data_IF_726432170340
#
_entry.id   IF_726432170340
#
_cell.length_a   1.000
_cell.length_b   1.000
_cell.length_c   1.000
_cell.angle_alpha   90.00
_cell.angle_beta   90.00
_cell.angle_gamma   90.00
#
_symmetry.space_group_name_H-M   'P 1'
#
loop_
_entity.id
_entity.type
_entity.pdbx_description
1 polymer ?
#
# COMPACT_ATOMS: atom_id res chain seq x y z
N UNK A 1 -5.79 6.41 -15.60
CA UNK A 1 -5.99 4.83 -15.35
C UNK A 1 -6.67 5.02 -16.72
N UNK A 2 -7.47 6.10 -17.70
CA UNK A 2 -8.11 5.65 -19.31
C UNK A 2 -6.85 5.59 -19.83
N UNK A 3 -5.77 5.55 -20.18
CA UNK A 3 -4.72 5.22 -20.83
C UNK A 3 -4.37 3.79 -20.88
N UNK A 4 -4.22 3.77 -19.70
CA UNK A 4 -3.88 1.90 -19.72
C UNK A 4 -5.24 1.05 -20.07
N UNK A 5 -6.72 1.65 -19.40
CA UNK A 5 -7.71 1.10 -20.14
C UNK A 5 -8.15 1.18 -21.49
N UNK A 6 -7.35 1.97 -22.39
CA UNK A 6 -7.82 2.46 -23.91
C UNK A 6 -7.14 1.39 -24.54
N UNK A 7 -5.76 1.67 -24.35
CA UNK A 7 -4.57 1.65 -25.01
C UNK A 7 -3.99 0.34 -25.00
N UNK A 8 -3.58 -0.20 -23.69
CA UNK A 8 -2.40 -1.48 -23.31
C UNK A 8 -3.96 -2.50 -23.69
N UNK A 9 -4.65 -2.84 -24.17
CA UNK A 9 -5.24 -3.99 -24.43
C UNK A 9 -5.32 -4.11 -26.09
N UNK A 10 -5.38 -2.94 -27.31
CA UNK A 10 -5.94 -2.88 -28.08
C UNK A 10 -5.50 -4.62 -28.77
N UNK A 11 -4.73 -5.05 -28.67
CA UNK A 11 -4.34 -6.23 -29.80
C UNK A 11 -5.87 -7.43 -30.07
N UNK A 12 -6.39 -7.33 -29.01
CA UNK A 12 -7.97 -8.26 -29.08
C UNK A 12 -8.82 -7.45 -30.19
N UNK A 13 -8.84 -6.34 -30.37
CA UNK A 13 -9.43 -5.56 -31.18
C UNK A 13 -8.65 -5.56 -32.60
N UNK A 14 -7.39 -6.38 -33.18
CA UNK A 14 -6.65 -5.80 -34.04
C UNK A 14 -6.80 -7.00 -35.10
N UNK A 15 -6.89 -7.38 -36.30
CA UNK A 15 -7.29 -8.21 -36.85
C UNK A 15 -6.66 -9.58 -37.13
N UNK A 16 -5.20 -9.27 -36.61
CA UNK A 16 -4.40 -10.76 -36.44
C UNK A 16 -5.46 -11.13 -35.31
N UNK A 17 -5.09 -10.77 -33.98
CA UNK A 17 -5.82 -10.98 -33.03
C UNK A 17 -7.11 -11.83 -32.55
N UNK A 18 -8.30 -11.26 -33.73
CA UNK A 18 -9.66 -11.72 -34.34
C UNK A 18 -9.46 -13.18 -34.83
N UNK A 19 -8.46 -12.77 -35.84
CA UNK A 19 -8.15 -14.14 -36.65
C UNK A 19 -7.61 -15.39 -35.58
N UNK A 20 -6.89 -15.23 -34.88
CA UNK A 20 -6.25 -16.01 -34.04
C UNK A 20 -7.16 -16.74 -32.98
N UNK A 21 -7.79 -15.80 -32.66
CA UNK A 21 -9.27 -16.75 -31.60
C UNK A 21 -10.26 -17.00 -32.21
N UNK A 22 -10.47 -16.77 -33.83
CA UNK A 22 -11.21 -17.85 -34.31
C UNK A 22 -10.56 -18.85 -34.74
N UNK A 23 -9.37 -19.36 -34.91
CA UNK A 23 -8.87 -20.33 -34.57
C UNK A 23 -8.75 -21.40 -33.58
N UNK A 24 -9.16 -20.88 -32.31
CA UNK A 24 -9.71 -21.64 -30.80
C UNK A 24 -10.87 -21.38 -30.57
N UNK A 25 -11.76 -21.21 -31.59
CA UNK A 25 -13.65 -20.79 -31.43
C UNK A 25 -13.93 -19.71 -30.20
N UNK A 26 -13.09 -18.95 -30.22
CA UNK A 26 -13.12 -17.91 -28.84
C UNK A 26 -14.31 -16.43 -29.88
N UNK A 27 -15.04 -16.16 -28.97
CA UNK A 27 -15.99 -15.36 -29.79
C UNK A 27 -14.92 -14.20 -28.97
N UNK A 28 -14.59 -13.40 -30.08
CA UNK A 28 -14.21 -11.77 -29.54
C UNK A 28 -15.01 -11.04 -29.42
N UNK A 29 -16.47 -10.83 -29.39
CA UNK A 29 -17.79 -10.30 -28.87
C UNK A 29 -17.80 -10.71 -27.58
N UNK A 30 -17.33 -11.88 -26.63
CA UNK A 30 -17.60 -12.23 -25.56
C UNK A 30 -16.65 -11.98 -24.48
N UNK A 31 -15.32 -11.66 -25.28
CA UNK A 31 -14.00 -11.32 -24.54
C UNK A 31 -14.10 -9.40 -24.63
N UNK A 32 -14.24 -9.67 -23.20
CA UNK A 32 -14.28 -8.50 -22.41
C UNK A 32 -12.76 -7.75 -21.85
N UNK A 33 -12.19 -6.97 -22.42
CA UNK A 33 -10.79 -6.12 -21.76
C UNK A 33 -10.80 -5.66 -20.71
N UNK A 34 -10.15 -6.66 -19.42
CA UNK A 34 -10.48 -5.78 -18.08
C UNK A 34 -9.19 -5.17 -17.70
N UNK A 35 -8.76 -4.18 -16.83
CA UNK A 35 -7.98 -3.50 -16.21
C UNK A 35 -7.65 -3.76 -14.70
N UNK A 36 -7.17 -4.52 -13.84
CA UNK A 36 -6.92 -4.59 -12.33
C UNK A 36 -5.68 -3.37 -12.09
N UNK A 37 -5.65 -2.42 -10.98
CA UNK A 37 -5.37 -1.55 -10.74
C UNK A 37 -4.54 -1.85 -9.19
N UNK A 38 -4.10 -2.75 -8.61
CA UNK A 38 -3.70 -2.85 -7.37
C UNK A 38 -2.73 -1.49 -6.57
N UNK A 39 -3.13 -1.12 -5.75
CA UNK A 39 -2.51 0.00 -4.81
C UNK A 39 -2.78 -0.27 -3.49
N UNK A 40 -1.87 0.54 -2.42
CA UNK A 40 -2.14 0.78 -1.15
C UNK A 40 -1.94 2.05 -0.51
N UNK A 41 -3.60 2.69 -0.02
CA UNK A 41 -3.57 3.79 -0.01
C UNK A 41 -3.20 4.09 1.65
N UNK A 42 -2.59 5.52 2.17
CA UNK A 42 -2.60 5.39 3.04
C UNK A 42 -3.16 7.15 3.57
N UNK A 43 -3.97 7.08 4.77
CA UNK A 43 -4.51 8.39 4.98
C UNK A 43 -3.96 8.11 6.44
N UNK A 44 -4.51 9.83 6.43
CA UNK A 44 -4.21 10.60 7.53
C UNK A 44 -4.44 9.38 9.24
N UNK A 45 -3.88 9.30 9.96
CA UNK A 45 -3.88 8.77 11.51
C UNK A 45 -5.50 9.30 12.09
N UNK A 46 -6.02 8.70 12.44
CA UNK A 46 -7.32 9.66 13.25
C UNK A 46 -8.43 9.51 12.07
N UNK A 47 -8.49 9.21 10.89
CA UNK A 47 -9.36 9.60 9.63
C UNK A 47 -10.34 8.73 9.70
N UNK A 48 -11.70 9.02 10.03
CA UNK A 48 -12.88 7.78 10.19
C UNK A 48 -13.50 7.65 9.07
N UNK A 49 -13.48 8.27 8.36
CA UNK A 49 -14.31 8.71 7.02
C UNK A 49 -13.27 9.00 5.39
N UNK A 50 -13.44 7.95 4.29
CA UNK A 50 -12.64 8.46 3.65
C UNK A 50 -13.56 8.50 2.60
N UNK A 51 -13.76 9.72 1.32
CA UNK A 51 -13.96 9.27 -0.09
C UNK A 51 -12.82 9.59 -0.79
N UNK A 52 -13.22 7.92 -1.50
CA UNK A 52 -12.14 7.91 -2.58
C UNK A 52 -12.71 6.85 -3.64
N UNK A 53 -13.33 7.66 -3.88
CA UNK A 53 -14.23 7.03 -5.41
C UNK A 53 -12.98 7.59 -6.26
N UNK A 54 -13.02 6.70 -7.70
CA UNK A 54 -13.14 5.68 -7.73
C UNK A 54 -12.92 4.29 -7.20
N UNK A 55 -11.98 4.17 -6.38
CA UNK A 55 -11.36 3.56 -5.61
C UNK A 55 -11.85 2.63 -4.60
N UNK A 56 -11.64 1.62 -4.44
CA UNK A 56 -12.41 0.60 -3.70
C UNK A 56 -11.39 1.10 -2.15
N UNK A 57 -12.57 1.13 -1.14
CA UNK A 57 -12.17 1.07 0.21
C UNK A 57 -10.93 0.30 0.76
N UNK A 58 -11.06 -1.11 0.31
CA UNK A 58 -10.55 -1.79 0.79
C UNK A 58 -8.98 -1.88 0.51
N UNK A 59 -8.39 -1.05 -0.68
CA UNK A 59 -6.96 -0.26 -0.88
C UNK A 59 -6.55 0.40 0.27
N UNK A 60 -7.59 1.06 1.35
CA UNK A 60 -6.76 1.71 2.44
C UNK A 60 -6.08 0.73 3.46
N UNK A 61 -4.95 0.26 2.95
CA UNK A 61 -3.52 -0.74 3.84
C UNK A 61 -3.11 -0.20 5.33
N UNK A 62 -3.50 1.45 5.77
CA UNK A 62 -2.91 2.12 6.66
C UNK A 62 -3.09 3.13 6.72
N UNK A 63 -1.92 3.98 7.80
CA UNK A 63 -1.94 5.76 7.99
C UNK A 63 -0.66 5.94 7.84
N UNK A 64 -0.68 7.47 7.66
CA UNK A 64 0.71 8.30 7.91
C UNK A 64 0.68 9.13 8.86
N UNK A 65 1.42 9.26 9.76
CA UNK A 65 1.29 10.48 10.78
C UNK A 65 2.56 11.18 10.87
N UNK A 66 2.32 12.18 11.59
CA UNK A 66 2.99 13.25 11.50
C UNK A 66 3.97 12.80 12.90
N UNK A 67 5.21 13.07 12.63
CA UNK A 67 6.53 12.62 13.73
C UNK A 67 6.35 13.03 15.09
N UNK A 68 5.72 14.60 14.88
CA UNK A 68 5.35 14.99 15.98
C UNK A 68 4.59 14.40 17.17
N UNK A 69 3.38 13.84 16.34
CA UNK A 69 2.19 13.08 16.97
C UNK A 69 2.80 11.46 16.85
N UNK A 70 3.52 10.92 16.50
CA UNK A 70 4.45 9.72 17.12
C UNK A 70 5.11 9.79 17.99
N UNK A 71 5.79 11.10 18.26
CA UNK A 71 6.27 11.18 19.82
C UNK A 71 5.18 10.72 21.18
N UNK A 72 3.57 10.54 20.87
CA UNK A 72 3.06 11.04 22.15
C UNK A 72 2.95 9.01 22.36
N UNK A 73 2.32 9.49 23.90
CA UNK A 73 2.32 8.29 24.88
C UNK A 73 1.11 6.76 24.41
N UNK A 74 0.77 7.34 23.26
CA UNK A 74 -0.23 6.33 22.30
C UNK A 74 0.55 5.43 21.68
N UNK A 75 2.12 5.79 21.05
CA UNK A 75 2.85 5.06 20.16
C UNK A 75 4.09 3.96 21.34
N UNK A 76 3.80 4.57 22.82
CA UNK A 76 5.09 4.31 23.77
C UNK A 76 5.07 2.83 24.05
N UNK A 77 3.72 2.02 24.12
CA UNK A 77 3.53 0.87 24.77
C UNK A 77 3.40 -0.59 23.97
N UNK A 78 4.34 -0.09 22.49
CA UNK A 78 4.00 -1.08 21.41
C UNK A 78 5.72 -1.38 20.85
N UNK A 79 5.62 -2.32 19.97
CA UNK A 79 6.62 -2.89 19.59
C UNK A 79 6.83 -2.38 18.10
N UNK A 80 7.70 -2.50 17.30
CA UNK A 80 7.89 -1.59 15.63
C UNK A 80 8.88 -2.39 14.98
N UNK A 81 8.87 -2.53 13.70
CA UNK A 81 9.19 -2.90 12.62
C UNK A 81 9.40 -1.57 11.41
N UNK A 82 10.75 -1.32 10.89
CA UNK A 82 10.94 -1.13 9.57
C UNK A 82 11.18 -1.73 8.54
N UNK A 83 10.35 -1.70 7.33
CA UNK A 83 10.57 -2.64 6.36
C UNK A 83 11.21 -2.00 5.13
N UNK A 84 12.39 -2.92 5.29
CA UNK A 84 13.26 -1.96 3.84
C UNK A 84 12.01 -1.74 2.56
N UNK A 85 12.16 -1.09 1.56
CA UNK A 85 11.08 -0.83 0.26
C UNK A 85 10.26 -1.86 -0.15
N UNK A 86 11.54 -2.80 -0.66
CA UNK A 86 10.87 -3.91 -1.40
C UNK A 86 9.80 -4.87 -0.63
N UNK A 87 9.77 -4.31 1.08
CA UNK A 87 9.19 -5.53 2.29
C UNK A 87 7.37 -4.72 1.73
N UNK A 88 7.61 -3.05 1.30
CA UNK A 88 6.57 -2.26 1.52
C UNK A 88 5.15 -2.89 1.15
N UNK A 89 4.87 -4.21 -0.24
CA UNK A 89 3.86 -4.43 0.04
C UNK A 89 3.61 -5.90 0.82
N UNK A 90 4.33 -6.05 1.55
CA UNK A 90 4.42 -7.29 2.22
C UNK A 90 3.33 -7.25 3.59
N UNK A 91 2.85 -7.93 4.19
CA UNK A 91 1.62 -7.81 5.17
C UNK A 91 2.33 -8.39 6.68
N UNK A 92 2.02 -6.76 7.45
CA UNK A 92 2.99 -7.16 8.34
C UNK A 92 2.58 -8.69 9.45
N UNK A 93 3.65 -9.35 10.26
CA UNK A 93 4.02 -10.55 10.27
C UNK A 93 5.02 -10.65 11.45
N UNK A 94 4.76 -11.79 12.19
CA UNK A 94 5.48 -11.96 13.36
C UNK A 94 6.99 -12.05 13.28
N UNK A 95 7.28 -12.84 12.32
CA UNK A 95 8.80 -13.06 11.96
C UNK A 95 9.58 -11.90 11.22
N UNK A 96 9.55 -10.98 12.05
CA UNK A 96 11.18 -9.95 12.13
C UNK A 96 11.13 -9.46 13.25
N UNK A 97 12.57 -9.00 13.26
CA UNK A 97 13.22 -8.22 14.67
C UNK A 97 12.19 -7.02 14.84
N UNK A 98 11.47 -7.39 15.65
CA UNK A 98 10.26 -5.97 16.66
C UNK A 98 11.39 -5.40 17.60
N UNK A 99 11.71 -3.93 17.28
CA UNK A 99 12.25 -3.05 18.28
C UNK A 99 11.23 -2.47 19.26
N UNK A 100 11.71 -1.87 20.12
CA UNK A 100 10.89 -1.09 21.24
C UNK A 100 10.94 0.25 20.90
N UNK A 101 9.87 0.74 20.94
CA UNK A 101 9.48 2.04 20.60
C UNK A 101 10.61 3.18 20.82
N UNK A 102 11.36 3.18 21.92
CA UNK A 102 12.61 4.23 22.34
C UNK A 102 13.71 3.99 21.32
N UNK A 103 13.67 2.07 20.91
CA UNK A 103 14.53 2.37 19.79
C UNK A 103 14.10 2.92 17.98
N UNK A 104 13.09 2.57 17.79
CA UNK A 104 12.25 2.77 16.93
C UNK A 104 12.49 4.34 16.41
N UNK A 105 12.17 4.98 17.37
CA UNK A 105 12.32 6.58 17.95
C UNK A 105 13.38 7.09 17.36
N UNK A 106 14.61 6.39 17.82
CA UNK A 106 15.85 7.04 17.77
C UNK A 106 16.18 7.12 16.09
N UNK A 107 15.92 5.97 15.34
CA UNK A 107 16.03 5.40 13.90
C UNK A 107 15.14 6.42 12.69
N UNK A 108 13.86 6.31 13.15
CA UNK A 108 13.21 7.66 13.05
C UNK A 108 13.32 8.65 12.57
N UNK A 109 13.78 9.79 14.11
CA UNK A 109 14.40 10.71 14.10
C UNK A 109 15.63 11.03 13.13
N UNK A 110 16.56 10.04 12.62
CA UNK A 110 17.70 10.03 12.14
C UNK A 110 17.18 10.64 10.27
N UNK A 111 16.27 9.72 10.56
CA UNK A 111 15.03 9.82 9.10
C UNK A 111 14.38 10.66 8.80
N UNK A 112 13.76 11.37 10.00
CA UNK A 112 12.98 12.86 9.56
C UNK A 112 14.12 14.14 9.83
N UNK A 113 15.33 14.01 10.32
CA UNK A 113 16.43 14.61 9.64
C UNK A 113 16.79 14.77 8.55
N UNK A 114 17.22 13.69 7.45
CA UNK A 114 17.26 13.42 6.23
C UNK A 114 16.10 13.69 5.37
N UNK A 115 14.59 14.18 5.53
CA UNK A 115 13.63 14.11 5.05
C UNK A 115 13.43 12.77 4.39
N UNK A 116 13.34 11.48 5.13
CA UNK A 116 12.60 10.19 4.52
C UNK A 116 11.58 10.12 5.49
N UNK A 117 10.50 9.31 4.94
CA UNK A 117 9.19 8.99 5.51
C UNK A 117 9.28 7.38 5.43
N UNK A 118 9.75 6.56 6.28
CA UNK A 118 9.89 5.29 6.75
C UNK A 118 8.45 5.07 6.83
N UNK A 119 8.52 3.49 6.33
CA UNK A 119 6.83 2.86 6.88
C UNK A 119 7.47 1.99 8.04
N UNK A 120 6.85 2.04 9.01
CA UNK A 120 6.21 1.37 10.37
C UNK A 120 5.44 0.10 10.43
N UNK A 121 5.72 -0.68 10.76
CA UNK A 121 5.40 -2.00 11.27
C UNK A 121 5.19 -1.75 12.53
N UNK A 122 3.46 -1.61 13.29
CA UNK A 122 3.54 -1.43 14.69
C UNK A 122 2.49 -3.10 15.34
N UNK A 123 3.11 -3.39 16.04
CA UNK A 123 3.09 -4.81 16.63
C UNK A 123 1.95 -4.08 17.87
N UNK A 124 0.51 -4.27 17.72
CA UNK A 124 -0.68 -3.81 18.29
C UNK A 124 -0.48 -5.24 19.72
N UNK A 125 -0.72 -6.79 18.78
CA UNK A 125 -1.03 -7.62 19.55
C UNK A 125 -0.03 -8.72 19.18
N UNK A 126 -0.13 -9.90 19.26
CA UNK A 126 0.38 -10.99 18.52
C UNK A 126 -0.52 -11.32 17.23
N UNK A 127 -1.68 -10.95 16.97
CA UNK A 127 -2.52 -11.02 15.96
C UNK A 127 -3.16 -9.74 15.57
N UNK A 128 -2.91 -8.53 16.04
CA UNK A 128 -2.93 -7.19 15.25
C UNK A 128 -2.07 -6.23 15.27
N UNK A 129 -1.54 -6.21 14.12
CA UNK A 129 -0.72 -5.23 13.56
C UNK A 129 -1.24 -3.76 12.67
N UNK A 130 -0.72 -2.74 12.54
CA UNK A 130 -0.77 -1.73 11.74
C UNK A 130 0.47 -1.27 11.19
N UNK A 131 -0.06 -0.57 10.16
CA UNK A 131 1.42 -0.54 8.77
C UNK A 131 0.98 1.07 8.58
N UNK A 132 2.16 2.19 9.52
CA UNK A 132 1.85 3.81 8.35
C UNK A 132 3.20 3.83 8.50
N UNK A 133 3.01 5.34 7.59
CA UNK A 133 4.00 5.93 7.53
C UNK A 133 4.47 7.10 8.26
N UNK A 134 5.46 7.14 9.15
CA UNK A 134 5.80 8.72 9.62
C UNK A 134 6.53 9.88 8.96
N UNK A 135 5.90 11.08 8.42
CA UNK A 135 6.06 12.17 7.78
C UNK A 135 6.73 13.35 8.93
N UNK A 136 7.44 13.96 8.14
CA UNK A 136 8.29 14.93 8.53
C UNK A 136 7.75 16.24 8.34
N UNK A 137 6.47 16.64 7.60
CA UNK A 137 5.96 17.86 6.70
C UNK A 137 4.45 17.91 7.28
#
# INVERSE_FOLDING_TARGET
LDKIQKEQLSLLNTSQGKELLETYKLDTVEILPRVCFKAQLFIPYGTEKVHIRPLNKACVAGYWIRFDAFKSQEFSNSLYYIPFKHEWPVKPNNNVNWMSYYEVLLEVNIRMIKEQTPMLWRKKSDTEFEKFFVVWW
#
